data_IF_674641758618
#
_entry.id   IF_674641758618
#
_cell.length_a   1.000
_cell.length_b   1.000
_cell.length_c   1.000
_cell.angle_alpha   90.00
_cell.angle_beta   90.00
_cell.angle_gamma   90.00
#
_symmetry.space_group_name_H-M   'P 1'
#
loop_
_entity.id
_entity.type
_entity.pdbx_description
1 polymer ?
#
# COMPACT_ATOMS: atom_id res chain seq x y z
N UNK A 1 -1.98 -19.20 10.78
CA UNK A 1 -1.49 -18.72 9.77
C UNK A 1 -0.39 -19.61 8.79
N UNK A 2 -0.49 -19.38 8.02
CA UNK A 2 0.53 -20.68 6.76
C UNK A 2 1.58 -19.69 6.59
N UNK A 3 2.98 -19.40 7.06
CA UNK A 3 3.87 -19.04 6.06
C UNK A 3 4.21 -19.25 5.09
N UNK A 4 5.59 -18.59 4.18
CA UNK A 4 6.27 -19.12 3.04
C UNK A 4 6.36 -20.37 2.47
N UNK A 5 7.39 -20.99 4.13
CA UNK A 5 7.70 -22.35 4.11
C UNK A 5 6.70 -23.62 4.14
N UNK A 6 5.16 -22.73 4.05
CA UNK A 6 4.15 -23.84 3.66
C UNK A 6 3.75 -24.33 5.35
N UNK A 7 4.23 -24.24 6.33
CA UNK A 7 3.95 -24.68 7.74
C UNK A 7 3.04 -23.52 8.10
N UNK A 8 2.30 -24.14 8.92
CA UNK A 8 1.40 -23.55 9.77
C UNK A 8 1.75 -23.22 11.09
N UNK A 9 0.93 -21.89 11.59
CA UNK A 9 1.33 -21.66 12.61
C UNK A 9 0.27 -21.41 13.51
N UNK A 10 0.00 -21.68 15.02
CA UNK A 10 -0.77 -20.49 15.56
C UNK A 10 -0.31 -19.86 16.51
N UNK A 11 -0.96 -18.57 16.10
CA UNK A 11 -0.41 -16.90 16.56
C UNK A 11 -1.47 -16.51 17.52
N UNK A 12 -1.13 -16.52 18.93
CA UNK A 12 -2.20 -16.17 19.81
C UNK A 12 -2.81 -15.11 19.50
N UNK A 13 -1.54 -13.50 19.94
CA UNK A 13 -2.17 -12.44 19.41
C UNK A 13 -1.11 -11.25 18.81
N UNK A 14 -1.88 -10.26 18.03
CA UNK A 14 -0.27 -9.54 17.27
C UNK A 14 -0.95 -8.54 17.39
N UNK A 15 -0.06 -7.63 18.15
CA UNK A 15 -0.32 -6.22 18.41
C UNK A 15 -0.35 -4.88 17.30
N UNK A 16 0.26 -5.41 16.16
CA UNK A 16 0.51 -4.76 15.14
C UNK A 16 0.22 -5.43 13.79
N UNK A 17 -0.53 -5.07 12.81
CA UNK A 17 -0.56 -5.30 11.21
C UNK A 17 -0.74 -4.59 10.44
N UNK A 18 0.68 -4.84 9.73
CA UNK A 18 0.52 -4.37 8.25
C UNK A 18 0.52 -5.14 7.10
N UNK A 19 -0.36 -4.50 6.52
CA UNK A 19 -1.03 -5.09 5.79
C UNK A 19 -0.81 -4.81 4.20
N UNK A 20 -0.67 -5.34 2.86
CA UNK A 20 -0.13 -4.78 1.35
C UNK A 20 -1.23 -5.34 0.75
N UNK A 21 -2.39 -5.38 0.67
CA UNK A 21 -3.59 -6.22 -0.37
C UNK A 21 -3.10 -5.92 -1.80
N UNK A 22 -3.33 -7.05 -2.42
CA UNK A 22 -3.40 -6.87 -3.77
C UNK A 22 -4.21 -5.97 -4.67
N UNK A 23 -3.27 -5.16 -5.46
CA UNK A 23 -4.27 -3.61 -5.67
C UNK A 23 -5.13 -3.65 -7.29
N UNK A 24 -4.46 -5.10 -7.87
CA UNK A 24 -5.05 -5.52 -9.58
C UNK A 24 -6.53 -4.93 -9.46
N UNK A 25 -7.40 -4.99 -8.69
CA UNK A 25 -8.49 -5.23 -9.01
C UNK A 25 -8.91 -3.53 -8.16
N UNK A 26 -8.13 -2.87 -7.31
CA UNK A 26 -8.61 -1.98 -6.56
C UNK A 26 -8.49 -0.75 -7.23
N UNK A 27 -6.80 -0.58 -7.85
CA UNK A 27 -6.05 0.57 -8.31
C UNK A 27 -6.96 1.26 -9.15
N UNK A 28 -7.40 2.63 -9.05
CA UNK A 28 -8.10 3.78 -10.48
C UNK A 28 -7.49 3.48 -11.73
N UNK A 29 -6.31 3.46 -12.24
CA UNK A 29 -5.52 2.82 -13.03
C UNK A 29 -5.87 1.36 -13.99
N UNK A 30 -6.62 1.12 -13.28
CA UNK A 30 -7.54 -0.34 -13.69
C UNK A 30 -8.68 -0.12 -13.92
N UNK A 31 -9.17 0.75 -13.15
CA UNK A 31 -11.02 0.95 -12.84
C UNK A 31 -11.90 0.73 -14.68
N UNK A 32 -11.14 1.56 -15.42
CA UNK A 32 -11.77 1.54 -16.79
C UNK A 32 -11.89 0.46 -17.06
N UNK A 33 -11.49 -0.94 -17.09
CA UNK A 33 -11.80 -2.20 -17.55
C UNK A 33 -12.87 -2.63 -16.94
N UNK A 34 -13.39 -2.24 -15.63
CA UNK A 34 -14.85 -3.05 -15.21
C UNK A 34 -15.89 -1.92 -15.59
N UNK A 35 -15.95 -0.75 -16.01
CA UNK A 35 -16.58 -0.05 -17.04
C UNK A 35 -17.00 0.07 -18.60
N UNK A 36 -15.90 -0.62 -18.92
CA UNK A 36 -15.37 -1.13 -20.36
C UNK A 36 -15.99 -2.62 -20.71
N UNK A 37 -16.98 -3.39 -19.26
CA UNK A 37 -16.96 -4.99 -19.80
C UNK A 37 -16.01 -5.67 -19.83
N UNK A 38 -14.42 -5.73 -20.12
CA UNK A 38 -13.75 -6.50 -20.13
C UNK A 38 -13.32 -7.45 -18.48
N UNK A 39 -13.68 -6.75 -17.48
CA UNK A 39 -13.17 -7.32 -16.26
C UNK A 39 -14.61 -7.53 -15.45
N UNK A 40 -15.17 -8.77 -15.01
CA UNK A 40 -15.91 -9.18 -14.18
C UNK A 40 -16.19 -7.97 -13.32
N UNK A 41 -17.19 -7.46 -12.54
CA UNK A 41 -17.18 -6.25 -11.40
C UNK A 41 -17.06 -7.09 -10.06
N UNK A 42 -17.76 -8.68 -10.35
CA UNK A 42 -17.15 -9.57 -9.16
C UNK A 42 -15.60 -9.92 -8.65
N UNK A 43 -14.64 -9.06 -9.49
CA UNK A 43 -13.03 -9.59 -8.96
C UNK A 43 -12.85 -8.57 -8.43
N UNK A 44 -13.38 -6.77 -8.87
CA UNK A 44 -13.40 -5.47 -7.88
C UNK A 44 -14.07 -5.90 -6.44
N UNK A 45 -15.36 -6.53 -6.32
CA UNK A 45 -15.93 -7.05 -4.75
C UNK A 45 -14.76 -8.06 -3.81
N UNK A 46 -14.29 -8.64 -4.82
CA UNK A 46 -13.83 -9.71 -4.34
C UNK A 46 -12.50 -9.18 -3.24
N UNK A 47 -11.74 -8.24 -4.38
CA UNK A 47 -10.79 -7.17 -3.92
C UNK A 47 -10.83 -6.32 -2.93
N UNK A 48 -12.02 -5.91 -2.95
CA UNK A 48 -12.36 -5.05 -1.76
C UNK A 48 -13.05 -5.93 -0.57
N UNK A 49 -13.81 -6.93 -0.85
CA UNK A 49 -14.08 -7.94 0.72
C UNK A 49 -12.52 -8.37 1.23
N UNK A 50 -11.55 -8.39 0.34
CA UNK A 50 -10.29 -9.38 0.77
C UNK A 50 -9.64 -8.42 1.32
N UNK A 51 -9.55 -7.01 0.99
CA UNK A 51 -9.23 -5.61 1.62
C UNK A 51 -10.02 -5.55 3.03
N UNK A 52 -11.26 -5.95 3.39
CA UNK A 52 -11.60 -5.49 3.97
C UNK A 52 -11.53 -6.65 5.63
N UNK A 53 -11.32 -7.52 5.22
CA UNK A 53 -10.80 -8.65 6.01
C UNK A 53 -9.79 -8.17 7.14
N UNK A 54 -8.72 -6.99 6.54
CA UNK A 54 -7.76 -6.53 6.94
C UNK A 54 -7.90 -5.82 8.21
N UNK A 55 -8.80 -4.63 7.10
CA UNK A 55 -9.33 -3.41 8.44
C UNK A 55 -10.38 -4.10 9.36
N UNK A 56 -10.88 -5.01 9.36
CA UNK A 56 -11.80 -6.16 10.14
C UNK A 56 -10.96 -6.47 11.44
N UNK A 57 -9.86 -6.95 10.91
CA UNK A 57 -8.98 -7.65 12.10
C UNK A 57 -9.07 -7.57 12.89
N UNK A 58 -8.97 -8.41 14.06
CA UNK A 58 -9.00 -8.65 15.40
C UNK A 58 -7.57 -7.98 16.32
N UNK A 59 -7.02 -7.13 15.54
CA UNK A 59 -5.48 -6.55 15.84
C UNK A 59 -5.83 -5.17 16.50
N UNK A 60 -5.16 -4.40 17.43
CA UNK A 60 -5.10 -3.22 18.41
C UNK A 60 -4.46 -2.30 17.23
N UNK A 61 -3.98 -2.64 16.53
CA UNK A 61 -3.23 -1.54 15.62
C UNK A 61 -3.17 -2.38 14.21
N UNK A 62 -3.62 -1.66 13.37
CA UNK A 62 -3.29 -1.82 11.67
C UNK A 62 -3.11 -0.50 10.88
N UNK A 63 -2.34 -1.19 9.58
CA UNK A 63 -1.82 0.13 8.75
C UNK A 63 -2.34 -1.14 7.40
N UNK A 64 -3.14 -0.34 6.90
CA UNK A 64 -3.02 -0.93 5.28
C UNK A 64 -2.59 -0.14 4.07
N UNK A 65 -1.32 -0.54 3.37
CA UNK A 65 -0.95 0.34 2.34
C UNK A 65 -1.48 -0.13 1.29
N UNK A 66 -1.94 0.82 0.03
CA UNK A 66 -2.43 0.41 -1.02
C UNK A 66 -2.34 1.54 -1.85
N UNK A 67 -1.98 1.78 -3.42
CA UNK A 67 -1.66 3.03 -4.07
C UNK A 67 -3.45 3.39 -3.79
N UNK A 68 -3.74 4.70 -4.73
CA UNK A 68 -4.81 5.33 -4.66
C UNK A 68 -6.14 4.28 -5.27
N UNK A 69 -6.93 4.14 -5.13
CA UNK A 69 -7.56 3.05 -5.22
C UNK A 69 -9.10 3.45 -4.70
N UNK A 70 -10.27 2.08 -5.46
CA UNK A 70 -11.64 2.21 -5.54
C UNK A 70 -12.26 2.62 -3.56
N UNK A 71 -11.39 1.99 -2.74
CA UNK A 71 -11.50 1.79 -1.35
C UNK A 71 -12.01 3.00 -0.68
N UNK A 72 -11.09 4.15 -1.46
CA UNK A 72 -11.30 5.67 -0.96
C UNK A 72 -12.78 6.10 -1.20
N UNK A 73 -13.33 4.98 -1.96
CA UNK A 73 -15.28 5.42 -1.94
C UNK A 73 -16.11 4.05 -1.10
N UNK A 74 -15.12 2.62 -1.41
CA UNK A 74 -16.01 1.85 -0.97
C UNK A 74 -16.26 1.19 0.46
N UNK A 75 -14.72 1.86 0.92
CA UNK A 75 -14.82 1.40 2.67
C UNK A 75 -14.68 3.15 3.32
N UNK A 76 -13.36 3.99 3.04
CA UNK A 76 -13.57 5.27 3.93
C UNK A 76 -12.18 5.42 3.13
N UNK A 77 -12.08 7.10 3.05
CA UNK A 77 -10.73 8.15 2.90
C UNK A 77 -9.85 7.38 3.91
N UNK A 78 -8.26 6.73 3.30
CA UNK A 78 -7.44 6.97 3.80
C UNK A 78 -6.87 8.53 4.49
N UNK A 79 -6.00 7.71 5.74
CA UNK A 79 -6.00 8.69 6.77
C UNK A 79 -4.61 9.27 6.73
N UNK A 80 -4.10 8.82 5.25
CA UNK A 80 -2.75 9.75 5.03
C UNK A 80 -2.61 9.18 3.80
N UNK A 81 -1.97 9.98 2.59
CA UNK A 81 -1.19 9.79 1.49
C UNK A 81 0.43 10.22 1.53
N UNK A 82 1.49 9.52 1.19
CA UNK A 82 2.60 9.51 0.99
C UNK A 82 3.36 9.04 -0.27
N UNK A 83 4.10 9.51 -0.06
CA UNK A 83 5.70 9.08 -1.64
C UNK A 83 6.69 8.93 -1.02
N UNK A 84 7.53 8.54 -1.76
CA UNK A 84 8.68 7.49 -1.48
C UNK A 84 9.38 8.57 -1.37
N UNK A 85 9.60 9.80 -1.98
CA UNK A 85 10.60 11.12 -2.14
C UNK A 85 10.51 11.58 -0.55
N UNK A 86 9.46 11.11 0.30
CA UNK A 86 9.35 11.62 2.18
C UNK A 86 10.42 10.56 2.46
N UNK A 87 10.45 9.62 2.47
CA UNK A 87 11.73 8.08 3.01
C UNK A 87 12.63 7.91 2.08
N UNK A 88 13.28 8.97 1.24
CA UNK A 88 14.88 8.92 0.53
C UNK A 88 14.89 8.46 -0.55
N UNK A 89 13.66 8.18 -1.18
CA UNK A 89 13.76 7.67 -2.77
C UNK A 89 13.05 8.70 -3.46
N UNK A 90 14.16 9.26 -4.07
CA UNK A 90 13.46 10.31 -5.43
C UNK A 90 12.21 9.65 -6.64
N UNK A 91 11.28 9.37 -6.14
CA UNK A 91 10.09 8.37 -7.30
C UNK A 91 8.73 9.22 -6.44
N UNK A 92 7.84 9.51 -7.74
CA UNK A 92 6.53 9.72 -7.16
C UNK A 92 5.89 8.62 -7.46
N UNK A 93 5.23 8.29 -6.04
CA UNK A 93 4.19 6.90 -5.99
C UNK A 93 2.92 6.98 -5.43
N UNK A 94 1.71 7.50 -5.12
CA UNK A 94 1.11 7.95 -4.24
C UNK A 94 1.01 6.77 -3.61
N UNK A 95 0.95 6.87 -2.60
CA UNK A 95 0.39 5.26 -1.68
C UNK A 95 -0.11 6.24 -0.53
N UNK A 96 -1.52 5.56 -0.05
CA UNK A 96 -2.82 5.40 0.73
C UNK A 96 -2.31 4.53 1.57
N UNK A 97 -2.27 5.24 3.23
CA UNK A 97 -2.70 4.58 4.30
C UNK A 97 -3.69 4.68 4.89
N UNK A 98 -4.43 3.36 5.29
CA UNK A 98 -5.58 3.00 6.46
C UNK A 98 -4.89 3.04 7.37
N UNK A 99 -5.19 3.96 8.86
CA UNK A 99 -4.50 3.14 9.72
C UNK A 99 -6.01 2.97 10.91
N UNK A 100 -5.62 2.38 12.03
CA UNK A 100 -6.37 2.01 13.23
C UNK A 100 -5.41 2.21 14.67
N UNK A 101 -5.69 3.23 15.23
CA UNK A 101 -4.66 3.05 16.33
C UNK A 101 -3.31 3.54 15.95
N UNK A 102 -3.04 3.73 14.88
CA UNK A 102 -1.55 4.33 14.25
C UNK A 102 -1.39 6.13 14.45
N UNK A 103 -0.40 6.59 14.67
CA UNK A 103 0.27 8.08 13.91
C UNK A 103 0.20 8.06 13.11
N UNK A 104 -0.20 9.32 12.33
CA UNK A 104 0.69 9.57 10.57
C UNK A 104 1.95 8.99 10.82
N UNK A 105 2.47 8.14 10.07
CA UNK A 105 3.47 8.47 9.17
C UNK A 105 4.25 9.57 8.92
N UNK A 106 5.35 10.05 9.94
CA UNK A 106 6.31 11.24 9.75
C UNK A 106 7.36 10.53 8.64
N UNK A 107 7.92 11.56 7.60
CA UNK A 107 8.97 11.70 6.71
C UNK A 107 9.91 11.59 7.08
N UNK A 108 10.82 10.97 6.99
CA UNK A 108 12.56 10.51 7.71
C UNK A 108 13.38 11.36 6.61
N UNK A 109 13.29 11.58 5.36
CA UNK A 109 14.37 11.58 4.54
C UNK A 109 13.70 12.56 3.32
N UNK A 110 13.39 14.08 3.32
CA UNK A 110 12.50 14.19 1.98
C UNK A 110 13.39 14.54 1.10
N UNK A 111 13.37 14.11 -0.14
CA UNK A 111 14.18 14.59 -1.31
C UNK A 111 13.78 14.85 -2.31
N UNK A 112 12.68 15.74 -1.94
CA UNK A 112 11.87 15.95 -2.96
C UNK A 112 12.36 17.38 -3.77
N UNK A 113 13.20 18.14 -3.74
CA UNK A 113 14.02 18.92 -4.71
C UNK A 113 15.21 18.17 -5.39
N UNK A 114 15.91 17.28 -4.42
CA UNK A 114 16.37 16.32 -5.17
C UNK A 114 16.07 15.49 -6.28
N UNK A 115 14.93 15.19 -6.28
CA UNK A 115 13.98 14.02 -7.30
C UNK A 115 13.21 15.07 -8.78
N UNK A 116 12.81 16.55 -8.01
CA UNK A 116 12.39 17.75 -8.83
C UNK A 116 13.41 17.69 -10.00
N UNK A 117 14.73 17.51 -9.91
CA UNK A 117 16.03 17.92 -10.84
C UNK A 117 16.09 16.46 -11.67
N UNK A 118 15.58 15.57 -11.32
CA UNK A 118 15.50 14.46 -12.49
C UNK A 118 14.53 14.24 -13.26
N UNK A 119 14.76 13.48 -14.58
CA UNK A 119 13.93 13.88 -15.90
C UNK A 119 12.58 13.29 -15.34
N UNK A 120 11.32 13.67 -15.90
CA UNK A 120 9.81 12.65 -15.47
C UNK A 120 10.12 11.41 -15.56
N UNK A 121 10.56 10.91 -16.48
CA UNK A 121 10.58 9.01 -17.00
C UNK A 121 11.29 8.63 -15.34
N UNK A 122 12.41 9.03 -15.25
CA UNK A 122 12.87 8.73 -13.59
C UNK A 122 11.79 8.78 -12.59
N UNK A 123 11.43 10.31 -12.01
CA UNK A 123 10.47 10.22 -11.43
C UNK A 123 8.99 9.57 -10.99
N UNK A 124 8.97 9.03 -12.49
CA UNK A 124 7.48 8.17 -12.50
C UNK A 124 7.86 7.04 -12.84
N UNK A 125 9.25 6.57 -12.77
CA UNK A 125 9.70 5.03 -13.28
C UNK A 125 8.61 3.91 -12.84
N UNK A 126 7.91 3.93 -11.85
CA UNK A 126 6.88 2.85 -11.61
C UNK A 126 5.76 2.76 -12.18
N UNK A 127 5.38 4.42 -12.89
CA UNK A 127 4.09 4.19 -13.81
C UNK A 127 4.30 3.50 -15.18
N UNK A 128 6.02 3.99 -15.62
CA UNK A 128 6.48 3.00 -16.72
C UNK A 128 6.70 1.56 -16.61
N UNK A 129 6.72 1.43 -15.93
CA UNK A 129 6.75 -0.14 -15.88
C UNK A 129 5.38 -0.77 -16.21
N UNK A 130 5.24 -1.78 -17.08
CA UNK A 130 4.19 -2.41 -17.66
C UNK A 130 4.00 -3.60 -16.82
N UNK A 131 3.00 -4.45 -17.59
CA UNK A 131 2.19 -5.27 -16.66
C UNK A 131 2.90 -6.52 -16.34
N UNK A 132 4.28 -6.92 -17.07
CA UNK A 132 5.42 -8.12 -17.02
C UNK A 132 5.84 -7.39 -15.88
N UNK A 133 6.18 -6.57 -15.06
CA UNK A 133 6.87 -5.68 -14.16
C UNK A 133 6.10 -5.87 -12.63
N UNK A 134 4.92 -6.29 -12.85
CA UNK A 134 3.93 -6.43 -11.40
C UNK A 134 4.35 -6.36 -10.02
N UNK A 135 5.97 -7.53 -10.09
CA UNK A 135 6.35 -7.66 -8.92
C UNK A 135 7.11 -6.70 -8.45
N UNK A 136 7.69 -5.99 -9.55
CA UNK A 136 8.62 -4.81 -9.14
C UNK A 136 7.93 -3.50 -8.58
N UNK A 137 6.94 -3.12 -9.50
CA UNK A 137 5.38 -2.29 -8.86
C UNK A 137 4.91 -2.70 -7.73
N UNK A 138 5.06 -3.76 -7.21
CA UNK A 138 4.19 -4.09 -5.79
C UNK A 138 5.07 -3.96 -4.70
N UNK A 139 6.30 -3.83 -4.50
CA UNK A 139 7.68 -3.50 -3.55
C UNK A 139 6.91 -1.77 -2.64
N UNK A 140 6.63 -2.41 -1.72
CA UNK A 140 7.10 -1.12 -0.40
C UNK A 140 8.56 -1.02 -0.99
N UNK A 141 8.69 0.44 -1.05
CA UNK A 141 10.36 0.96 -0.87
C UNK A 141 10.43 1.35 0.45
N UNK A 142 11.68 0.66 0.41
CA UNK A 142 12.66 0.01 1.75
C UNK A 142 12.73 1.05 2.79
N UNK A 143 12.94 2.80 2.13
CA UNK A 143 12.86 4.11 3.74
C UNK A 143 11.44 3.95 3.72
N UNK A 144 10.34 3.42 3.26
CA UNK A 144 8.70 3.63 3.79
C UNK A 144 8.50 2.34 4.79
N UNK A 145 9.56 1.58 4.61
CA UNK A 145 8.98 -0.09 5.34
C UNK A 145 10.33 0.22 6.91
N UNK A 146 11.21 0.80 6.68
CA UNK A 146 12.15 1.85 7.91
C UNK A 146 11.30 2.18 8.65
N UNK A 147 10.88 3.20 8.41
CA UNK A 147 9.70 4.60 8.58
C UNK A 147 8.77 3.94 9.81
N UNK A 148 7.97 2.48 9.18
CA UNK A 148 6.95 2.21 9.22
C UNK A 148 7.36 0.90 10.74
N UNK A 149 8.10 0.38 10.56
CA UNK A 149 8.84 -0.46 11.47
C UNK A 149 9.33 0.63 12.66
N UNK A 150 9.92 1.66 12.29
CA UNK A 150 10.86 2.35 13.20
C UNK A 150 9.79 3.00 14.33
N UNK A 151 8.66 3.84 13.35
CA UNK A 151 8.20 4.71 14.32
C UNK A 151 6.64 3.84 15.02
N UNK A 152 6.36 2.99 14.00
CA UNK A 152 4.85 1.78 14.77
C UNK A 152 5.65 0.68 15.61
N UNK A 153 6.58 0.03 15.27
CA UNK A 153 7.24 -0.75 16.01
C UNK A 153 7.40 -0.59 17.79
N UNK A 154 7.71 0.86 18.21
CA UNK A 154 8.19 1.79 19.44
C UNK A 154 6.78 1.67 19.74
N UNK A 155 5.61 1.09 19.52
CA UNK A 155 4.35 1.61 19.92
C UNK A 155 3.91 -0.21 20.57
N UNK A 156 4.77 -0.64 20.20
CA UNK A 156 4.27 -2.08 21.03
C UNK A 156 5.28 -2.47 22.37
#
# INVERSE_FOLDING_TARGET
MTTMDGQKHNVGHWDLLIAHPPCTHLAVSGIRWFAEGVKPLSLKYEAAAFFLKFAEANVEKIAIENPICVMSSLYRKPDQIINPWQFGHPEQKKTALWLKNLPLLQETHNVYEYMMTLPEKERVRIWWLGSNHAKERSKTFPGIAEAMADQWGKLL
#
